data_IF_073799354161
#
_entry.id   IF_073799354161
#
_cell.length_a   1.000
_cell.length_b   1.000
_cell.length_c   1.000
_cell.angle_alpha   90.00
_cell.angle_beta   90.00
_cell.angle_gamma   90.00
#
_symmetry.space_group_name_H-M   'P 1'
#
loop_
_entity.id
_entity.type
_entity.pdbx_description
1 polymer ?
#
# COMPACT_ATOMS: atom_id res chain seq x y z
N UNK A 1 34.61 17.49 32.97
CA UNK A 1 33.68 16.52 32.92
C UNK A 1 32.46 17.27 32.61
N UNK A 2 31.34 16.83 32.46
CA UNK A 2 30.27 16.97 31.66
C UNK A 2 29.78 17.10 29.99
N UNK A 3 29.89 16.06 29.32
CA UNK A 3 28.93 15.35 29.21
C UNK A 3 27.96 15.75 28.18
N UNK A 4 27.93 16.21 27.03
CA UNK A 4 27.16 14.65 26.35
C UNK A 4 25.65 14.98 26.27
N UNK A 5 25.00 15.50 24.67
CA UNK A 5 23.61 14.87 24.10
C UNK A 5 23.71 14.64 23.07
N UNK A 6 23.41 13.37 23.51
CA UNK A 6 23.28 12.30 21.94
C UNK A 6 21.65 12.54 21.75
N UNK A 7 22.02 12.99 20.33
CA UNK A 7 20.76 13.08 19.43
C UNK A 7 19.92 11.58 18.93
N UNK A 8 19.60 11.33 19.96
CA UNK A 8 18.73 9.84 19.47
C UNK A 8 17.41 9.83 19.13
N UNK A 9 17.00 9.61 18.08
CA UNK A 9 16.10 9.65 17.65
C UNK A 9 14.93 8.84 18.29
N UNK A 10 14.18 9.28 19.11
CA UNK A 10 12.67 8.81 19.82
C UNK A 10 11.77 8.42 18.53
N UNK A 11 12.01 7.58 17.78
CA UNK A 11 10.65 7.47 17.27
C UNK A 11 9.89 6.26 18.19
N UNK A 12 8.82 7.12 18.42
CA UNK A 12 7.73 6.47 19.68
C UNK A 12 7.38 5.22 18.96
N UNK A 13 6.76 4.53 20.18
CA UNK A 13 5.74 3.48 19.62
C UNK A 13 4.24 3.84 18.57
N UNK A 14 4.20 5.06 18.13
CA UNK A 14 2.69 5.39 17.82
C UNK A 14 3.52 4.92 15.81
N UNK A 15 4.72 5.44 15.73
CA UNK A 15 4.92 5.41 14.59
C UNK A 15 4.93 3.86 13.40
N UNK A 16 4.83 2.83 14.43
CA UNK A 16 5.12 1.45 13.59
C UNK A 16 3.48 1.01 13.46
N UNK A 17 2.56 2.18 14.54
CA UNK A 17 0.85 1.42 14.15
C UNK A 17 0.33 2.10 13.11
N UNK A 18 1.03 3.15 12.38
CA UNK A 18 0.96 3.74 10.77
C UNK A 18 1.64 3.27 10.02
N UNK A 19 2.76 2.18 10.02
CA UNK A 19 3.07 0.69 9.22
C UNK A 19 2.01 0.88 8.26
N UNK A 20 1.86 1.22 7.49
CA UNK A 20 0.46 0.27 6.77
C UNK A 20 0.60 -0.72 6.10
N UNK A 21 2.11 -1.33 5.70
CA UNK A 21 2.91 -2.37 5.43
C UNK A 21 3.30 -3.15 6.48
N UNK A 22 2.95 -2.58 7.25
CA UNK A 22 3.24 -4.11 8.83
C UNK A 22 2.59 -5.52 8.83
N UNK A 23 2.81 -6.44 8.38
CA UNK A 23 1.92 -6.72 8.30
C UNK A 23 1.41 -8.16 9.25
N UNK A 24 0.55 -7.18 10.11
CA UNK A 24 -0.34 -7.52 11.67
C UNK A 24 -0.91 -8.43 11.41
N UNK A 25 -1.79 -8.46 10.40
CA UNK A 25 -3.19 -9.24 10.57
C UNK A 25 -2.93 -10.75 9.59
N UNK A 26 -3.92 -11.64 10.44
CA UNK A 26 -3.68 -12.93 10.31
C UNK A 26 -5.20 -13.10 9.33
N UNK A 27 -5.08 -14.12 8.68
CA UNK A 27 -5.71 -14.80 7.67
C UNK A 27 -7.11 -14.64 8.57
N UNK A 28 -7.97 -15.18 9.92
CA UNK A 28 -8.66 -15.10 10.15
C UNK A 28 -9.42 -13.96 10.60
N UNK A 29 -8.16 -12.95 11.15
CA UNK A 29 -8.46 -11.39 11.84
C UNK A 29 -9.01 -10.67 10.28
N UNK A 30 -7.78 -10.93 9.06
CA UNK A 30 -8.40 -10.38 8.18
C UNK A 30 -9.84 -10.56 7.67
N UNK A 31 -10.15 -11.57 7.53
CA UNK A 31 -11.61 -12.02 7.17
C UNK A 31 -12.45 -11.27 7.83
N UNK A 32 -12.67 -11.55 9.20
CA UNK A 32 -13.30 -10.50 10.30
C UNK A 32 -13.57 -9.58 9.66
N UNK A 33 -12.36 -8.79 10.17
CA UNK A 33 -12.00 -7.37 9.79
C UNK A 33 -13.17 -6.88 8.25
N UNK A 34 -13.17 -7.38 7.28
CA UNK A 34 -13.07 -7.42 6.09
C UNK A 34 -15.01 -7.56 6.15
N UNK A 35 -15.56 -8.56 6.93
CA UNK A 35 -16.90 -9.20 6.83
C UNK A 35 -17.12 -9.82 5.97
N UNK A 36 -16.11 -10.88 5.47
CA UNK A 36 -15.65 -11.61 4.50
C UNK A 36 -15.16 -13.34 4.96
N UNK A 37 -14.86 -14.44 3.92
CA UNK A 37 -14.65 -15.78 3.74
C UNK A 37 -12.84 -15.85 4.21
N UNK A 38 -12.77 -16.45 4.48
CA UNK A 38 -11.08 -17.19 4.54
C UNK A 38 -10.69 -17.77 3.28
N UNK A 39 -11.68 -18.06 2.52
CA UNK A 39 -12.03 -18.70 1.11
C UNK A 39 -11.83 -17.87 0.26
N UNK A 40 -12.52 -16.40 0.07
CA UNK A 40 -12.27 -15.19 -0.41
C UNK A 40 -10.90 -14.57 -0.32
N UNK A 41 -10.02 -14.49 0.48
CA UNK A 41 -9.12 -13.80 0.77
C UNK A 41 -7.95 -14.80 -0.07
N UNK A 42 -8.21 -16.21 0.22
CA UNK A 42 -6.99 -16.39 -0.27
C UNK A 42 -7.35 -16.72 -2.10
N UNK A 43 -8.94 -16.76 -2.91
CA UNK A 43 -9.10 -16.45 -4.03
C UNK A 43 -8.25 -15.79 -4.15
N UNK A 44 -8.35 -14.30 -3.60
CA UNK A 44 -7.64 -13.04 -4.09
C UNK A 44 -5.71 -13.33 -4.55
N UNK A 45 -4.83 -13.84 -3.04
CA UNK A 45 -4.00 -14.36 -3.23
C UNK A 45 -3.61 -15.48 -4.17
N UNK A 46 -4.42 -16.26 -4.96
CA UNK A 46 -4.48 -17.11 -5.88
C UNK A 46 -4.32 -16.18 -7.05
N UNK A 47 -5.13 -15.12 -7.46
CA UNK A 47 -5.60 -14.72 -8.69
C UNK A 47 -4.18 -13.39 -8.45
N UNK A 48 -3.13 -13.53 -7.61
CA UNK A 48 -2.40 -12.38 -7.25
C UNK A 48 -2.56 -11.15 -7.08
N UNK A 49 -3.92 -11.19 -6.44
CA UNK A 49 -4.06 -9.60 -6.44
C UNK A 49 -3.73 -8.98 -4.70
N UNK A 50 -3.75 -9.97 -4.09
CA UNK A 50 -2.62 -10.05 -2.87
C UNK A 50 -1.20 -11.11 -2.62
N UNK A 51 -0.38 -10.02 -1.96
CA UNK A 51 0.80 -11.33 -1.96
C UNK A 51 1.19 -11.16 -0.34
N UNK A 52 1.14 -11.97 0.44
CA UNK A 52 0.69 -11.96 1.93
C UNK A 52 2.04 -12.04 2.28
N UNK A 53 2.98 -11.56 3.36
CA UNK A 53 3.81 -12.43 4.03
C UNK A 53 3.55 -13.80 4.84
N UNK A 54 4.49 -14.62 4.48
CA UNK A 54 4.33 -15.89 5.47
C UNK A 54 5.49 -15.32 7.05
N UNK A 55 4.68 -15.94 7.58
CA UNK A 55 5.38 -15.79 8.91
C UNK A 55 6.56 -16.99 9.12
N UNK A 56 7.13 -17.35 10.35
CA UNK A 56 8.37 -18.25 10.36
C UNK A 56 7.51 -19.59 10.55
N UNK A 57 6.22 -19.34 11.15
CA UNK A 57 5.00 -20.94 11.10
C UNK A 57 4.23 -21.02 10.26
N UNK A 58 4.69 -20.25 8.81
CA UNK A 58 3.76 -20.63 7.41
C UNK A 58 2.36 -19.81 7.62
N UNK A 59 2.01 -18.80 8.34
CA UNK A 59 1.19 -18.13 8.18
C UNK A 59 0.83 -16.96 7.51
N UNK A 60 -0.26 -16.44 6.95
CA UNK A 60 -0.11 -15.79 5.91
C UNK A 60 -0.61 -14.37 6.83
N UNK A 61 0.27 -13.26 6.63
CA UNK A 61 0.06 -12.14 7.14
C UNK A 61 -0.34 -10.86 6.55
N UNK A 62 -1.40 -10.30 6.79
CA UNK A 62 -1.67 -9.03 5.56
C UNK A 62 -1.68 -7.92 6.32
N UNK A 63 -1.04 -7.26 5.34
CA UNK A 63 -0.08 -5.47 5.63
C UNK A 63 -1.97 -4.50 6.02
N UNK A 64 -2.08 -3.48 6.15
CA UNK A 64 -2.96 -2.82 6.21
C UNK A 64 -3.91 -1.84 5.00
N UNK A 65 -2.70 -2.10 4.05
CA UNK A 65 -2.81 -1.93 2.20
C UNK A 65 -3.79 -2.87 2.07
N UNK A 66 -2.82 -4.57 2.18
CA UNK A 66 -3.86 -5.68 1.42
C UNK A 66 -4.73 -5.36 1.76
N UNK A 67 -5.69 -5.15 3.30
CA UNK A 67 -6.96 -5.11 3.30
C UNK A 67 -7.97 -4.23 2.77
N UNK A 68 -7.06 -3.27 2.96
CA UNK A 68 -7.80 -1.94 1.70
C UNK A 68 -8.50 -2.43 0.43
N UNK A 69 -7.22 -3.04 -0.59
CA UNK A 69 -7.04 -3.85 -1.88
C UNK A 69 -8.37 -4.68 -1.69
N UNK A 70 -8.49 -5.80 -0.70
CA UNK A 70 -9.46 -7.11 -0.23
C UNK A 70 -10.65 -6.12 -0.60
N UNK A 71 -10.85 -5.03 0.49
CA UNK A 71 -12.23 -4.36 0.81
C UNK A 71 -12.61 -4.23 -0.69
N UNK A 72 -11.76 -3.56 -1.20
CA UNK A 72 -11.82 -3.12 -2.41
C UNK A 72 -12.68 -4.08 -3.48
N UNK A 73 -11.79 -5.10 -3.92
CA UNK A 73 -12.57 -6.39 -4.05
C UNK A 73 -13.53 -6.65 -3.63
N UNK A 74 -13.91 -6.87 -2.83
CA UNK A 74 -15.16 -7.25 -2.18
C UNK A 74 -16.21 -6.50 -2.42
N UNK A 75 -16.14 -5.33 -2.82
CA UNK A 75 -17.23 -4.17 -2.92
C UNK A 75 -17.28 -4.96 -4.81
N UNK A 76 -16.50 -4.81 -5.19
CA UNK A 76 -16.58 -5.27 -7.00
C UNK A 76 -17.38 -6.49 -6.94
N UNK A 77 -17.43 -7.30 -6.24
CA UNK A 77 -17.84 -9.02 -6.20
C UNK A 77 -18.96 -8.48 -5.96
N UNK A 78 -19.49 -7.78 -4.93
CA UNK A 78 -20.62 -7.59 -4.34
C UNK A 78 -21.82 -7.31 -5.14
N UNK A 79 -20.99 -6.44 -5.79
CA UNK A 79 -21.51 -5.68 -7.16
C UNK A 79 -21.91 -6.32 -8.20
N UNK A 80 -21.49 -7.64 -8.09
CA UNK A 80 -21.76 -8.70 -9.39
C UNK A 80 -20.49 -8.71 -10.67
N UNK A 81 -19.55 -7.94 -9.74
CA UNK A 81 -18.10 -8.24 -10.34
C UNK A 81 -17.93 -9.63 -10.62
N UNK A 82 -17.09 -10.57 -11.60
CA UNK A 82 -16.72 -11.60 -11.14
C UNK A 82 -15.38 -11.54 -10.64
N UNK A 83 -14.97 -12.28 -9.90
CA UNK A 83 -13.29 -11.90 -8.99
C UNK A 83 -12.14 -11.70 -9.72
N UNK A 84 -12.12 -12.44 -11.10
CA UNK A 84 -11.14 -12.46 -12.03
C UNK A 84 -10.87 -10.77 -11.86
N UNK A 85 -11.83 -10.09 -13.16
CA UNK A 85 -12.35 -9.20 -13.89
C UNK A 85 -12.28 -7.93 -12.54
N UNK A 86 -12.98 -8.64 -11.09
CA UNK A 86 -12.43 -7.69 -9.94
C UNK A 86 -11.04 -7.41 -9.93
N UNK A 87 -10.27 -8.54 -9.52
CA UNK A 87 -8.62 -8.20 -9.08
C UNK A 87 -7.91 -7.53 -10.53
N UNK A 88 -8.32 -7.56 -11.93
CA UNK A 88 -7.58 -7.48 -12.94
C UNK A 88 -8.03 -5.89 -13.45
N UNK A 89 -9.25 -5.47 -12.51
CA UNK A 89 -9.95 -3.68 -12.54
C UNK A 89 -8.72 -3.23 -11.51
N UNK A 90 -8.66 -3.47 -10.28
CA UNK A 90 -7.22 -3.47 -9.58
C UNK A 90 -6.02 -3.18 -9.62
N UNK A 91 -5.83 -3.99 -10.43
CA UNK A 91 -4.51 -4.06 -10.83
C UNK A 91 -4.19 -2.86 -12.09
N UNK A 92 -5.14 -2.87 -12.72
CA UNK A 92 -4.95 -1.61 -13.82
C UNK A 92 -4.86 -0.06 -13.32
N UNK A 93 -5.92 -0.41 -12.41
CA UNK A 93 -6.51 0.82 -11.62
C UNK A 93 -4.98 1.54 -10.66
N UNK A 94 -4.20 0.71 -10.27
CA UNK A 94 -2.81 0.82 -9.82
C UNK A 94 -1.97 0.87 -10.27
N UNK A 95 -1.42 0.24 -11.40
CA UNK A 95 -0.76 0.86 -12.67
C UNK A 95 -0.95 2.03 -13.19
N UNK A 96 -2.22 2.29 -14.00
CA UNK A 96 -2.55 3.82 -14.07
C UNK A 96 -2.45 4.69 -12.89
N UNK A 97 -2.50 4.64 -12.42
CA UNK A 97 -2.31 5.86 -11.17
C UNK A 97 -0.52 6.04 -10.67
N UNK A 98 0.10 4.58 -10.63
CA UNK A 98 1.70 4.72 -10.63
C UNK A 98 1.81 5.39 -11.91
N UNK A 99 1.74 5.33 -13.36
CA UNK A 99 1.89 5.67 -14.38
C UNK A 99 1.49 7.67 -14.51
N UNK A 100 0.59 7.38 -13.72
CA UNK A 100 0.31 9.11 -13.63
C UNK A 100 1.07 9.89 -12.44
N UNK A 101 1.48 9.12 -11.76
CA UNK A 101 2.19 9.63 -10.58
C UNK A 101 3.84 10.23 -11.14
N UNK A 102 4.57 8.79 -11.78
CA UNK A 102 5.77 8.98 -12.91
C UNK A 102 5.26 10.31 -13.79
N UNK A 103 3.93 10.56 -14.84
CA UNK A 103 4.56 11.95 -15.65
C UNK A 103 4.21 13.04 -14.82
N UNK A 104 3.20 12.88 -14.08
CA UNK A 104 3.79 14.04 -12.89
C UNK A 104 4.73 14.59 -12.41
N UNK A 105 5.63 13.69 -11.99
CA UNK A 105 6.86 14.21 -11.54
C UNK A 105 7.82 14.18 -12.58
N UNK A 106 7.61 13.75 -13.74
CA UNK A 106 8.81 14.24 -15.11
C UNK A 106 8.18 15.66 -15.34
N UNK A 107 7.16 15.78 -15.46
CA UNK A 107 6.79 17.52 -15.99
C UNK A 107 7.07 18.17 -15.14
N UNK A 108 6.89 18.04 -13.80
CA UNK A 108 7.73 18.72 -12.62
C UNK A 108 9.11 18.64 -13.03
N UNK A 109 9.81 17.79 -12.98
CA UNK A 109 10.99 18.16 -13.50
C UNK A 109 11.56 18.79 -14.59
N UNK A 110 10.54 18.66 -15.63
CA UNK A 110 11.01 20.05 -16.90
C UNK A 110 10.36 20.85 -16.82
N UNK A 111 9.48 21.09 -15.97
CA UNK A 111 8.90 22.99 -15.75
C UNK A 111 10.58 23.65 -15.27
N UNK A 112 10.93 22.50 -14.12
CA UNK A 112 12.44 23.41 -13.31
C UNK A 112 13.23 23.41 -14.07
N UNK A 113 14.00 22.56 -14.97
CA UNK A 113 15.21 23.06 -15.98
C UNK A 113 14.24 23.67 -17.11
N UNK A 114 13.13 24.24 -17.17
CA UNK A 114 12.86 25.24 -18.57
C UNK A 114 12.52 26.34 -17.39
N UNK A 115 12.86 26.96 -16.11
CA UNK A 115 13.17 28.36 -15.86
C UNK A 115 14.85 28.45 -15.29
N UNK A 116 15.99 28.83 -16.12
CA UNK A 116 17.20 28.72 -15.61
C UNK A 116 17.06 31.09 -16.07
N UNK A 117 16.15 31.61 -16.07
CA UNK A 117 16.52 32.89 -16.25
C UNK A 117 15.50 33.71 -15.21
N UNK A 118 15.19 33.56 -14.04
CA UNK A 118 15.09 34.25 -12.96
C UNK A 118 15.61 35.16 -12.12
N UNK A 119 17.07 35.12 -11.78
CA UNK A 119 18.21 35.33 -10.63
C UNK A 119 19.14 35.91 -11.40
N UNK A 120 19.44 37.18 -12.12
CA UNK A 120 20.58 38.29 -12.22
C UNK A 120 20.41 39.22 -11.43
N UNK A 121 20.23 39.78 -10.21
CA UNK A 121 20.44 40.97 -9.14
C UNK A 121 21.80 41.33 -9.85
N UNK A 122 21.70 42.76 -10.51
CA UNK A 122 22.27 44.11 -10.73
C UNK A 122 23.18 44.39 -9.83
#
# INVERSE_FOLDING_TARGET
MEQANNGSADSGPNDKIDDEDYPAYSMGSAAQILGTTPGFLRSLDEAKLLTPQRSVGGHRRYTRYQLRIAARARELVDQGTALDAACRIIILEDQLAEAQAINAALHRSLDNQSDPRGQHPS
#
